data_IF_935854022336
#
_entry.id   IF_935854022336
#
_cell.length_a   1.000
_cell.length_b   1.000
_cell.length_c   1.000
_cell.angle_alpha   90.00
_cell.angle_beta   90.00
_cell.angle_gamma   90.00
#
_symmetry.space_group_name_H-M   'P 1'
#
loop_
_entity.id
_entity.type
_entity.pdbx_description
1 polymer ?
#
# COMPACT_ATOMS: atom_id res chain seq x y z
N UNK A 1 26.23 -28.81 -18.32
CA UNK A 1 25.05 -29.02 -18.54
C UNK A 1 24.49 -30.51 -18.44
N UNK A 2 23.64 -31.47 -17.82
CA UNK A 2 23.51 -33.00 -18.24
C UNK A 2 22.83 -32.67 -19.82
N UNK A 3 22.17 -33.06 -20.92
CA UNK A 3 21.38 -33.10 -21.44
C UNK A 3 20.29 -33.69 -21.68
N UNK A 4 20.47 -34.80 -20.99
CA UNK A 4 19.93 -36.26 -20.25
C UNK A 4 18.47 -35.53 -19.25
N UNK A 5 19.66 -35.27 -18.28
CA UNK A 5 18.62 -34.68 -17.26
C UNK A 5 17.73 -33.21 -17.58
N UNK A 6 18.47 -32.31 -18.13
CA UNK A 6 17.41 -31.47 -18.84
C UNK A 6 16.45 -31.68 -19.70
N UNK A 7 16.31 -32.55 -20.36
CA UNK A 7 15.13 -33.29 -21.38
C UNK A 7 14.45 -34.12 -19.93
N UNK A 8 14.87 -34.29 -19.45
CA UNK A 8 13.47 -34.88 -17.89
C UNK A 8 13.06 -33.68 -17.64
N UNK A 9 13.61 -32.80 -17.34
CA UNK A 9 13.30 -31.96 -16.31
C UNK A 9 12.00 -30.93 -17.71
N UNK A 10 12.53 -31.00 -18.43
CA UNK A 10 11.23 -30.85 -19.60
C UNK A 10 9.94 -31.68 -19.85
N UNK A 11 10.38 -32.72 -19.07
CA UNK A 11 9.11 -34.00 -19.48
C UNK A 11 9.49 -34.55 -20.84
N UNK A 12 9.99 -34.28 -21.26
CA UNK A 12 10.96 -35.21 -22.56
C UNK A 12 12.15 -35.80 -22.65
N UNK A 13 12.53 -36.65 -21.11
CA UNK A 13 13.08 -37.92 -21.25
C UNK A 13 13.28 -39.08 -22.41
N UNK A 14 11.96 -39.37 -22.46
CA UNK A 14 11.44 -40.71 -23.62
C UNK A 14 13.05 -39.57 -24.74
N UNK A 15 13.83 -38.75 -25.24
CA UNK A 15 14.26 -38.12 -26.47
C UNK A 15 16.02 -37.96 -25.68
N UNK A 16 16.17 -38.61 -24.70
CA UNK A 16 17.36 -38.61 -24.14
C UNK A 16 18.08 -39.16 -24.71
N UNK A 17 18.03 -40.67 -24.99
CA UNK A 17 18.98 -41.82 -25.77
C UNK A 17 19.14 -41.09 -27.28
N UNK A 18 18.22 -40.41 -27.71
CA UNK A 18 17.83 -39.93 -29.18
C UNK A 18 19.52 -38.51 -29.68
N UNK A 19 19.37 -37.90 -28.26
CA UNK A 19 19.78 -36.88 -28.19
C UNK A 19 21.39 -37.15 -27.51
N UNK A 20 21.52 -38.40 -26.78
CA UNK A 20 23.04 -38.88 -26.25
C UNK A 20 23.92 -39.36 -27.72
N UNK A 21 22.38 -40.38 -28.45
CA UNK A 21 22.91 -41.59 -29.47
C UNK A 21 23.71 -40.07 -30.61
N UNK A 22 23.27 -38.75 -30.70
CA UNK A 22 23.60 -38.12 -32.07
C UNK A 22 24.38 -37.08 -31.12
N UNK A 23 25.12 -37.67 -29.88
CA UNK A 23 26.21 -36.45 -29.65
C UNK A 23 25.77 -35.39 -29.64
N UNK A 24 24.15 -35.14 -28.79
CA UNK A 24 24.42 -33.47 -28.82
C UNK A 24 24.56 -32.74 -27.25
N UNK A 25 25.47 -32.58 -27.26
CA UNK A 25 26.18 -31.68 -25.58
C UNK A 25 25.31 -30.30 -25.59
N UNK A 26 25.69 -29.68 -24.33
CA UNK A 26 25.11 -28.27 -23.88
C UNK A 26 25.74 -27.22 -25.14
N UNK A 27 27.13 -27.77 -25.79
CA UNK A 27 26.92 -26.45 -26.69
C UNK A 27 26.15 -26.50 -27.69
N UNK A 28 26.36 -27.78 -28.85
CA UNK A 28 25.52 -28.14 -29.49
C UNK A 28 24.04 -27.93 -29.59
N UNK A 29 23.65 -28.63 -28.12
CA UNK A 29 22.01 -28.15 -28.23
C UNK A 29 21.40 -26.55 -27.96
N UNK A 30 22.18 -25.78 -28.06
CA UNK A 30 22.12 -24.20 -28.18
C UNK A 30 21.55 -23.88 -29.57
N UNK A 31 21.96 -24.72 -30.60
CA UNK A 31 21.89 -24.25 -31.89
C UNK A 31 21.28 -25.08 -33.11
N UNK A 32 20.30 -26.21 -32.06
CA UNK A 32 19.75 -27.06 -32.82
C UNK A 32 18.33 -26.18 -33.00
N UNK A 33 17.97 -26.32 -34.38
CA UNK A 33 16.79 -25.99 -35.25
C UNK A 33 15.24 -26.77 -35.39
N UNK A 34 14.60 -26.12 -35.52
CA UNK A 34 13.46 -27.28 -35.76
C UNK A 34 13.30 -28.81 -36.74
N UNK A 35 14.28 -28.50 -37.83
CA UNK A 35 14.55 -29.59 -38.65
C UNK A 35 15.37 -30.72 -38.32
N UNK A 36 16.61 -30.24 -37.26
CA UNK A 36 17.40 -31.33 -36.49
C UNK A 36 16.55 -32.01 -35.61
N UNK A 37 15.89 -31.16 -35.20
CA UNK A 37 14.76 -31.63 -33.88
C UNK A 37 13.89 -32.88 -34.70
N UNK A 38 13.89 -32.53 -36.03
CA UNK A 38 12.97 -33.54 -36.71
C UNK A 38 13.63 -34.76 -36.95
N UNK A 39 14.98 -34.81 -37.46
CA UNK A 39 16.32 -35.74 -37.81
C UNK A 39 16.61 -36.29 -36.78
N UNK A 40 16.48 -36.24 -35.20
CA UNK A 40 16.41 -36.69 -33.91
C UNK A 40 15.32 -37.71 -33.63
N UNK A 41 14.03 -37.51 -34.43
CA UNK A 41 13.20 -38.13 -34.15
C UNK A 41 12.01 -37.81 -33.18
N UNK A 42 12.26 -35.98 -33.23
CA UNK A 42 11.04 -35.32 -32.35
C UNK A 42 9.64 -35.03 -33.51
N UNK A 43 8.61 -35.92 -33.73
CA UNK A 43 7.64 -35.71 -35.10
C UNK A 43 7.01 -34.72 -34.57
N UNK A 44 5.96 -35.00 -33.25
CA UNK A 44 5.38 -34.63 -33.10
C UNK A 44 5.49 -32.53 -32.77
N UNK A 45 4.94 -32.16 -33.22
CA UNK A 45 4.82 -30.65 -33.25
C UNK A 45 4.93 -29.78 -31.90
N UNK A 46 4.47 -30.47 -30.81
CA UNK A 46 3.92 -29.94 -29.72
C UNK A 46 5.56 -29.85 -28.68
N UNK A 47 6.05 -30.95 -29.03
CA UNK A 47 7.59 -31.01 -28.12
C UNK A 47 8.42 -30.42 -29.23
N UNK A 48 8.47 -30.53 -30.47
CA UNK A 48 9.73 -29.78 -31.09
C UNK A 48 9.52 -28.14 -30.74
N UNK A 49 8.20 -27.63 -30.23
CA UNK A 49 7.98 -25.86 -30.61
C UNK A 49 9.02 -25.85 -28.65
N UNK A 50 8.30 -26.46 -28.02
CA UNK A 50 8.90 -26.71 -26.02
C UNK A 50 10.42 -26.83 -26.32
N UNK A 51 11.09 -28.02 -26.73
CA UNK A 51 12.33 -27.64 -27.07
C UNK A 51 13.05 -26.53 -27.38
N UNK A 52 12.37 -26.07 -28.75
CA UNK A 52 13.02 -24.08 -28.81
C UNK A 52 13.17 -23.60 -28.04
N UNK A 53 11.63 -23.87 -27.65
CA UNK A 53 11.71 -22.43 -26.69
C UNK A 53 12.24 -22.55 -25.42
N UNK A 54 12.87 -23.88 -24.81
CA UNK A 54 13.70 -24.33 -23.78
C UNK A 54 15.04 -24.04 -23.91
N UNK A 55 15.63 -24.20 -25.50
CA UNK A 55 16.74 -23.90 -26.02
C UNK A 55 17.37 -22.22 -25.61
N UNK A 56 16.16 -21.99 -26.60
CA UNK A 56 16.10 -20.02 -26.49
C UNK A 56 16.52 -19.41 -24.91
N UNK A 57 15.93 -19.88 -23.95
CA UNK A 57 15.39 -19.48 -22.54
C UNK A 57 17.10 -20.07 -22.05
N UNK A 58 17.67 -20.82 -22.31
CA UNK A 58 19.37 -21.41 -22.50
C UNK A 58 20.25 -20.79 -22.99
N UNK A 59 19.97 -20.16 -24.26
CA UNK A 59 20.87 -18.56 -25.01
C UNK A 59 21.09 -17.34 -23.84
N UNK A 60 19.88 -17.32 -23.10
CA UNK A 60 19.88 -16.32 -22.26
C UNK A 60 20.26 -15.87 -21.25
N UNK A 61 20.79 -16.92 -20.92
CA UNK A 61 21.99 -16.75 -19.35
C UNK A 61 23.27 -16.68 -19.79
N UNK A 62 23.53 -15.58 -19.04
CA UNK A 62 25.05 -14.91 -18.98
C UNK A 62 26.25 -15.66 -17.94
N UNK A 63 27.15 -16.20 -18.78
CA UNK A 63 28.11 -16.95 -18.67
C UNK A 63 29.29 -16.29 -17.75
N UNK A 64 29.70 -16.72 -16.50
CA UNK A 64 30.66 -16.06 -15.55
C UNK A 64 30.80 -17.13 -14.73
N UNK A 65 32.29 -16.85 -14.63
CA UNK A 65 33.36 -18.35 -14.31
C UNK A 65 33.29 -17.89 -12.84
N UNK A 66 34.23 -18.78 -12.01
CA UNK A 66 34.64 -19.02 -10.30
C UNK A 66 35.61 -18.18 -9.91
N UNK A 67 35.93 -18.56 -8.73
CA UNK A 67 35.68 -19.83 -7.36
C UNK A 67 35.95 -19.06 -6.28
N UNK A 68 35.44 -19.42 -4.77
CA UNK A 68 35.67 -20.06 -4.05
C UNK A 68 35.57 -18.93 -2.65
N UNK A 69 35.14 -18.48 -1.65
CA UNK A 69 35.26 -19.42 -0.60
C UNK A 69 34.01 -18.96 0.42
N UNK A 70 33.54 -20.66 1.17
CA UNK A 70 32.24 -20.34 2.23
C UNK A 70 31.91 -19.21 2.90
N UNK A 71 30.91 -19.21 3.31
CA UNK A 71 30.17 -18.66 4.06
C UNK A 71 28.47 -18.69 4.35
N UNK A 72 28.01 -19.59 4.42
CA UNK A 72 26.41 -19.39 4.75
C UNK A 72 25.32 -18.95 4.27
N UNK A 73 24.18 -19.87 3.14
CA UNK A 73 23.09 -19.62 2.37
C UNK A 73 21.79 -18.97 3.52
N UNK A 74 21.37 -17.55 2.67
CA UNK A 74 20.30 -17.89 3.37
C UNK A 74 19.04 -16.90 1.77
N UNK A 75 20.24 -18.15 0.52
CA UNK A 75 18.84 -17.69 -0.95
C UNK A 75 17.42 -18.24 -0.39
N UNK A 76 16.39 -17.62 -0.18
CA UNK A 76 15.73 -18.36 0.03
C UNK A 76 14.52 -18.33 -1.37
N UNK A 77 15.28 -18.95 -2.38
CA UNK A 77 14.22 -19.42 -3.70
C UNK A 77 13.27 -20.01 -3.22
N UNK A 78 12.15 -19.34 -3.50
CA UNK A 78 10.90 -19.56 -2.83
C UNK A 78 10.39 -20.99 -3.11
N UNK A 79 10.39 -22.04 -2.67
CA UNK A 79 9.68 -23.43 -3.17
C UNK A 79 8.14 -23.11 -4.11
N UNK A 80 8.48 -22.68 -5.23
CA UNK A 80 7.25 -22.36 -5.84
C UNK A 80 6.17 -23.23 -6.43
N UNK A 81 6.11 -24.43 -5.35
CA UNK A 81 4.76 -25.61 -5.77
C UNK A 81 4.11 -26.05 -4.58
N UNK A 82 4.26 -25.41 -3.25
CA UNK A 82 3.63 -25.33 -1.88
C UNK A 82 2.94 -24.79 -1.26
N UNK A 83 1.51 -25.09 -1.26
CA UNK A 83 0.24 -24.10 -1.09
C UNK A 83 0.54 -23.40 0.44
N UNK A 84 0.63 -22.27 0.47
CA UNK A 84 1.11 -21.76 1.69
C UNK A 84 -0.02 -21.32 2.73
N UNK A 85 -0.21 -21.13 4.09
CA UNK A 85 -0.90 -20.59 4.60
C UNK A 85 -0.70 -19.27 5.31
N UNK A 86 -1.15 -18.06 4.04
CA UNK A 86 -0.45 -16.95 4.98
C UNK A 86 -1.66 -16.23 5.35
N UNK A 87 -1.86 -14.62 5.96
CA UNK A 87 -2.55 -13.92 6.26
C UNK A 87 -2.51 -13.11 4.88
N UNK A 88 -4.01 -12.64 4.18
CA UNK A 88 -4.24 -11.91 3.15
C UNK A 88 -5.13 -10.83 3.54
N UNK A 89 -4.86 -9.75 3.02
CA UNK A 89 -6.18 -8.75 2.66
C UNK A 89 -6.78 -8.94 1.68
N UNK A 90 -8.06 -8.86 0.75
CA UNK A 90 -8.74 -9.14 0.08
C UNK A 90 -9.65 -8.24 -0.05
N UNK A 91 -9.21 -7.27 -1.35
CA UNK A 91 -10.38 -6.30 -1.84
C UNK A 91 -10.72 -6.68 -3.53
N UNK A 92 -12.35 -6.46 -3.10
CA UNK A 92 -13.08 -6.83 -4.86
C UNK A 92 -13.97 -5.48 -5.26
N UNK A 93 -13.57 -5.10 -5.50
CA UNK A 93 -13.97 -4.06 -6.65
C UNK A 93 -14.76 -3.86 -7.51
N UNK A 94 -15.88 -3.60 -8.00
CA UNK A 94 -17.03 -3.79 -8.90
C UNK A 94 -17.90 -2.45 -9.14
N UNK A 95 -18.31 -2.08 -10.67
CA UNK A 95 -18.84 -1.20 -11.76
C UNK A 95 -20.50 -1.58 -11.10
N UNK A 96 -20.49 -0.30 -10.58
CA UNK A 96 -22.10 -0.26 -10.52
C UNK A 96 -22.72 0.10 -11.82
N UNK A 97 -23.94 -0.77 -11.83
CA UNK A 97 -24.69 -0.68 -13.29
C UNK A 97 -23.90 -1.33 -14.58
N UNK A 98 -23.34 -1.81 -14.31
CA UNK A 98 -22.28 -2.61 -15.63
C UNK A 98 -23.44 -3.34 -16.69
N UNK A 99 -23.96 -4.38 -16.45
CA UNK A 99 -24.93 -4.51 -16.92
C UNK A 99 -25.89 -3.85 -17.67
N UNK A 100 -26.48 -2.62 -16.91
CA UNK A 100 -27.55 -1.46 -17.44
C UNK A 100 -26.06 -0.65 -18.89
N UNK A 101 -25.49 -0.30 -18.28
CA UNK A 101 -24.47 0.44 -19.22
C UNK A 101 -23.88 -0.55 -20.70
N UNK A 102 -24.08 -2.30 -20.18
CA UNK A 102 -23.51 -2.98 -21.76
C UNK A 102 -24.59 -3.15 -22.55
N UNK A 103 -26.01 -2.86 -22.30
CA UNK A 103 -27.30 -2.98 -23.26
C UNK A 103 -27.50 -1.38 -23.47
N UNK A 104 -27.36 -0.59 -22.65
CA UNK A 104 -27.02 0.84 -23.70
C UNK A 104 -26.07 1.18 -24.17
N UNK A 105 -24.85 1.03 -24.20
CA UNK A 105 -23.79 1.32 -25.04
C UNK A 105 -23.61 0.55 -26.42
N UNK A 106 -22.95 1.14 -27.05
CA UNK A 106 -22.11 0.33 -27.95
C UNK A 106 -21.00 -1.01 -27.41
N UNK A 107 -20.91 -1.89 -27.97
CA UNK A 107 -20.26 -2.65 -27.72
C UNK A 107 -18.42 -2.26 -27.59
N UNK A 108 -18.21 -1.58 -28.56
CA UNK A 108 -17.27 -1.11 -28.99
C UNK A 108 -16.93 0.17 -27.52
N UNK A 109 -17.85 1.17 -27.53
CA UNK A 109 -18.14 2.25 -26.12
C UNK A 109 -17.91 1.45 -25.07
N UNK A 110 -18.47 0.25 -24.74
CA UNK A 110 -18.18 -0.24 -23.17
C UNK A 110 -17.47 -1.19 -23.38
N UNK A 111 -16.36 -1.46 -24.19
CA UNK A 111 -15.14 -1.57 -24.17
C UNK A 111 -14.16 -0.91 -23.56
N UNK A 112 -14.54 0.34 -24.34
CA UNK A 112 -13.21 1.37 -24.22
C UNK A 112 -13.66 1.65 -22.51
N UNK A 113 -14.93 2.09 -22.20
CA UNK A 113 -15.47 2.16 -20.60
C UNK A 113 -14.82 1.47 -19.71
N UNK A 114 -15.00 -0.20 -19.95
CA UNK A 114 -14.03 -1.36 -18.94
C UNK A 114 -12.59 -0.85 -19.08
N UNK A 115 -12.58 -0.79 -20.26
CA UNK A 115 -10.43 -0.56 -20.64
C UNK A 115 -10.18 0.51 -19.30
N UNK A 116 -11.10 1.79 -19.52
CA UNK A 116 -10.42 3.43 -18.63
C UNK A 116 -10.55 2.68 -17.13
N UNK A 117 -11.92 1.56 -16.79
CA UNK A 117 -11.98 1.46 -15.47
C UNK A 117 -11.18 0.50 -15.21
N UNK A 118 -10.37 -0.66 -15.60
CA UNK A 118 -9.44 -1.39 -15.69
C UNK A 118 -8.66 -0.88 -15.06
N UNK A 119 -7.56 0.32 -16.05
CA UNK A 119 -6.19 1.08 -15.76
C UNK A 119 -6.46 1.79 -14.64
N UNK A 120 -7.47 2.41 -14.81
CA UNK A 120 -8.12 2.96 -13.30
C UNK A 120 -7.56 2.37 -12.24
N UNK A 121 -8.04 1.18 -12.23
CA UNK A 121 -7.86 0.30 -11.13
C UNK A 121 -6.41 -0.15 -10.97
N UNK A 122 -6.04 -0.88 -11.77
CA UNK A 122 -4.03 -1.23 -11.85
C UNK A 122 -3.58 -0.23 -11.65
N UNK A 123 -3.54 1.05 -11.68
CA UNK A 123 -2.84 2.23 -11.31
C UNK A 123 -2.92 2.53 -10.05
N UNK A 124 -3.93 2.81 -8.83
CA UNK A 124 -4.16 3.10 -7.90
C UNK A 124 -3.54 2.23 -6.75
N UNK A 125 -3.77 0.57 -7.30
CA UNK A 125 -3.44 -0.73 -6.31
C UNK A 125 -1.71 -0.49 -6.74
N UNK A 126 -1.50 -0.65 -8.28
CA UNK A 126 -0.13 -0.75 -7.86
C UNK A 126 0.42 0.76 -7.35
N UNK A 127 0.22 1.58 -6.69
CA UNK A 127 0.63 3.12 -6.15
C UNK A 127 0.70 2.35 -4.44
N UNK A 128 -0.24 1.85 -4.38
CA UNK A 128 0.02 1.24 -2.98
C UNK A 128 0.27 -0.63 -2.81
N UNK A 129 0.80 -0.96 -3.37
CA UNK A 129 1.56 -2.30 -3.95
C UNK A 129 0.59 -3.20 -3.55
N UNK A 130 -0.59 -3.31 -4.26
CA UNK A 130 -1.77 -4.37 -4.04
C UNK A 130 -1.48 -5.25 -5.15
N UNK A 131 -1.76 -6.37 -5.32
CA UNK A 131 -1.78 -7.11 -6.77
C UNK A 131 -3.33 -7.58 -7.46
N UNK A 132 -2.82 -7.05 -8.47
CA UNK A 132 -4.73 -7.41 -9.04
C UNK A 132 -4.17 -9.23 -9.46
N UNK A 133 -5.33 -9.96 -9.04
CA UNK A 133 -4.94 -11.28 -9.29
C UNK A 133 -5.90 -12.07 -10.22
N UNK A 134 -7.26 -10.98 -10.17
CA UNK A 134 -8.43 -11.70 -11.46
C UNK A 134 -9.21 -10.23 -11.73
N UNK A 135 -9.43 -9.97 -13.23
CA UNK A 135 -10.44 -9.80 -13.86
C UNK A 135 -11.54 -10.76 -14.02
N UNK A 136 -12.80 -10.31 -13.87
CA UNK A 136 -13.86 -10.70 -13.59
C UNK A 136 -15.32 -10.06 -14.74
N UNK A 137 -15.04 -9.41 -15.70
CA UNK A 137 -15.77 -8.85 -16.41
C UNK A 137 -15.45 -7.23 -16.21
N UNK A 138 -16.24 -6.98 -15.18
CA UNK A 138 -16.35 -5.61 -14.54
C UNK A 138 -16.32 -5.50 -12.64
N UNK A 139 -15.94 -7.03 -12.58
CA UNK A 139 -15.05 -6.94 -11.25
C UNK A 139 -13.79 -7.34 -11.33
N UNK A 140 -13.14 -6.42 -10.01
CA UNK A 140 -11.29 -6.87 -10.20
C UNK A 140 -10.88 -7.17 -8.50
N UNK A 141 -10.55 -8.49 -8.69
CA UNK A 141 -10.11 -9.15 -7.70
C UNK A 141 -8.58 -8.69 -7.11
N UNK A 142 -8.13 -8.16 -5.74
CA UNK A 142 -7.29 -7.60 -5.42
C UNK A 142 -6.88 -8.05 -4.53
N UNK A 143 -5.14 -8.72 -4.18
CA UNK A 143 -4.68 -8.80 -2.87
C UNK A 143 -3.75 -8.03 -2.46
N UNK A 144 -3.39 -7.63 -1.27
CA UNK A 144 -2.82 -7.22 -0.41
C UNK A 144 -1.87 -7.98 0.54
N UNK A 145 -0.86 -8.55 0.57
CA UNK A 145 0.25 -8.82 1.59
C UNK A 145 0.57 -10.19 0.59
N UNK A 146 0.50 -9.65 -1.02
CA UNK A 146 0.87 -11.07 -1.60
C UNK A 146 1.71 -9.72 -2.56
N UNK A 147 2.74 -10.49 -3.41
CA UNK A 147 3.73 -11.95 -3.13
C UNK A 147 4.17 -11.42 -1.87
N UNK A 148 4.32 -10.13 -1.46
CA UNK A 148 5.09 -9.81 0.09
C UNK A 148 4.27 -9.49 0.76
N UNK A 149 4.33 -9.78 1.95
CA UNK A 149 3.53 -9.37 2.97
C UNK A 149 4.07 -8.25 3.89
N UNK A 150 2.88 -7.31 4.28
CA UNK A 150 3.27 -6.06 4.97
C UNK A 150 2.16 -6.15 6.37
N UNK A 151 2.94 -4.99 7.31
CA UNK A 151 2.00 -4.96 8.33
C UNK A 151 1.33 -4.51 7.95
N UNK A 152 0.88 -3.47 7.05
CA UNK A 152 0.53 -2.30 6.64
C UNK A 152 -0.89 -2.68 5.52
N UNK A 153 -0.40 -4.17 5.38
CA UNK A 153 -1.73 -4.46 3.70
C UNK A 153 -3.16 -4.41 4.03
N UNK A 154 -3.87 -4.28 5.36
CA UNK A 154 -4.93 -3.73 5.66
C UNK A 154 -5.29 -2.46 5.53
N UNK A 155 -4.51 -1.64 5.98
CA UNK A 155 -4.47 0.17 5.77
C UNK A 155 -4.77 0.17 4.10
N UNK A 156 -3.17 -0.52 3.44
CA UNK A 156 -2.92 -0.47 1.85
C UNK A 156 -4.38 -0.46 1.10
N UNK A 157 -4.85 -1.71 1.56
CA UNK A 157 -6.25 -2.09 0.64
C UNK A 157 -7.21 -0.95 1.05
N UNK A 158 -7.61 -0.43 2.59
CA UNK A 158 -8.93 0.50 2.60
C UNK A 158 -8.37 2.11 1.60
N UNK A 159 -6.76 2.29 1.75
CA UNK A 159 -6.87 3.57 0.55
C UNK A 159 -7.07 3.13 -0.43
N UNK A 160 -6.47 1.85 -1.17
CA UNK A 160 -7.09 1.77 -2.23
C UNK A 160 -8.54 1.62 -2.35
N UNK A 161 -9.11 1.70 -1.66
CA UNK A 161 -10.18 1.12 -1.69
C UNK A 161 -11.48 2.51 -2.07
N UNK A 162 -10.70 3.64 -1.27
CA UNK A 162 -11.05 4.87 -1.32
C UNK A 162 -10.61 5.38 -2.31
N UNK A 163 -9.65 5.16 -2.97
CA UNK A 163 -8.90 5.81 -3.71
C UNK A 163 -9.75 6.04 -5.05
N UNK A 164 -10.07 4.55 -5.01
CA UNK A 164 -10.94 3.68 -6.05
C UNK A 164 -11.98 4.47 -6.34
N UNK A 165 -12.98 4.37 -5.41
CA UNK A 165 -14.35 4.95 -5.29
C UNK A 165 -14.30 6.12 -5.70
N UNK A 166 -13.08 7.16 -5.60
CA UNK A 166 -13.09 8.44 -5.78
C UNK A 166 -12.43 8.59 -7.39
N UNK A 167 -11.45 7.78 -7.54
CA UNK A 167 -10.96 8.28 -9.01
C UNK A 167 -12.28 7.61 -10.38
N UNK A 168 -12.80 6.66 -9.98
CA UNK A 168 -13.84 5.88 -10.84
C UNK A 168 -15.23 6.81 -11.00
N UNK A 169 -15.40 7.82 -9.76
CA UNK A 169 -16.63 8.30 -9.94
C UNK A 169 -16.13 10.46 -10.68
N UNK A 170 -14.62 10.21 -10.34
CA UNK A 170 -14.13 11.17 -11.59
C UNK A 170 -14.18 11.17 -12.88
N UNK A 171 -14.10 9.39 -13.22
CA UNK A 171 -14.36 9.32 -14.70
C UNK A 171 -15.61 9.55 -15.43
N UNK A 172 -15.17 10.67 -16.51
CA UNK A 172 -16.17 10.82 -17.49
C UNK A 172 -16.56 9.82 -18.23
N UNK A 173 -17.77 9.32 -18.63
CA UNK A 173 -18.68 8.32 -19.78
C UNK A 173 -19.76 9.09 -20.03
N UNK A 174 -19.69 9.97 -21.48
CA UNK A 174 -20.55 10.91 -21.56
C UNK A 174 -21.51 11.57 -20.46
N UNK A 175 -22.87 11.44 -20.53
CA UNK A 175 -23.79 11.50 -19.41
C UNK A 175 -23.73 10.99 -18.17
N UNK A 176 -22.87 9.62 -18.17
CA UNK A 176 -23.56 8.85 -17.47
C UNK A 176 -22.24 8.36 -16.25
N UNK A 177 -22.42 8.93 -15.00
CA UNK A 177 -21.78 9.08 -13.53
C UNK A 177 -21.17 7.55 -13.25
N UNK A 178 -19.58 7.12 -13.59
CA UNK A 178 -19.65 5.98 -13.00
C UNK A 178 -19.77 5.90 -11.38
N UNK A 179 -19.70 4.55 -10.80
CA UNK A 179 -19.37 4.48 -9.75
C UNK A 179 -19.39 2.41 -9.33
N UNK A 180 -18.49 2.63 -8.18
CA UNK A 180 -17.64 1.78 -7.87
C UNK A 180 -18.43 1.44 -6.67
N UNK A 181 -18.32 -0.40 -6.29
CA UNK A 181 -18.47 -0.84 -4.91
C UNK A 181 -16.87 -1.55 -4.54
N UNK A 182 -17.16 -1.32 -3.58
CA UNK A 182 -15.71 -2.10 -2.94
C UNK A 182 -16.03 -2.71 -1.46
N UNK A 183 -15.48 -3.82 -1.46
CA UNK A 183 -15.50 -4.55 -0.06
C UNK A 183 -13.96 -5.59 0.15
N UNK A 184 -13.86 -4.56 1.14
CA UNK A 184 -12.08 -5.67 1.67
C UNK A 184 -12.68 -6.83 2.99
N UNK A 185 -11.68 -8.05 3.24
CA UNK A 185 -11.84 -8.56 4.00
C UNK A 185 -10.61 -9.51 4.27
N UNK A 186 -9.81 -9.20 5.61
CA UNK A 186 -8.68 -9.94 6.19
C UNK A 186 -9.17 -11.07 6.58
N UNK A 187 -8.53 -12.37 6.60
CA UNK A 187 -8.43 -13.75 6.95
C UNK A 187 -7.01 -14.22 6.55
N UNK A 188 -6.36 -15.43 7.31
CA UNK A 188 -6.20 -16.76 6.77
C UNK A 188 -6.37 -17.37 5.79
N UNK A 189 -5.63 -17.10 4.47
CA UNK A 189 -5.59 -17.94 3.54
C UNK A 189 -4.92 -19.19 2.96
N UNK A 190 -5.47 -19.91 2.14
CA UNK A 190 -4.19 -20.86 1.41
C UNK A 190 -3.88 -20.38 -0.13
N UNK A 191 -2.79 -20.09 -0.28
CA UNK A 191 -2.50 -19.32 -2.12
C UNK A 191 -1.53 -20.67 -1.98
N UNK A 192 -1.75 -21.09 -3.56
CA UNK A 192 -1.27 -22.24 -4.02
C UNK A 192 -1.96 -22.15 -5.36
N UNK A 193 -0.90 -22.89 -5.89
CA UNK A 193 -1.52 -22.85 -8.40
C UNK A 193 -2.55 -24.40 -7.72
N UNK A 194 -3.90 -23.91 -7.58
CA UNK A 194 -4.99 -25.02 -7.35
C UNK A 194 -5.98 -25.83 -8.53
N UNK A 195 -4.97 -25.51 -9.29
CA UNK A 195 -5.95 -26.04 -10.84
C UNK A 195 -4.17 -26.40 -11.59
N UNK A 196 -4.23 -28.09 -11.57
CA UNK A 196 -3.48 -28.77 -12.45
C UNK A 196 -3.27 -28.44 -13.96
N UNK A 197 -1.92 -28.28 -13.88
CA UNK A 197 -1.02 -28.18 -15.33
C UNK A 197 -2.35 -28.34 -16.35
N UNK A 198 -2.85 -26.76 -17.32
CA UNK A 198 -3.26 -26.89 -18.54
C UNK A 198 -4.01 -26.01 -19.09
N UNK A 199 -4.28 -24.78 -17.82
CA UNK A 199 -4.95 -23.15 -17.91
C UNK A 199 -4.73 -22.31 -17.36
N UNK A 200 -4.08 -21.17 -18.19
CA UNK A 200 -3.36 -20.08 -17.44
C UNK A 200 -3.40 -19.90 -16.11
N UNK A 201 -1.93 -18.93 -15.50
CA UNK A 201 -1.79 -18.75 -14.17
C UNK A 201 -2.95 -18.08 -13.69
N UNK A 202 -3.71 -19.03 -12.63
CA UNK A 202 -4.87 -18.50 -11.77
C UNK A 202 -4.40 -19.24 -10.79
N UNK A 203 -3.27 -18.36 -9.76
CA UNK A 203 -2.96 -18.27 -8.55
C UNK A 203 -4.24 -18.32 -7.68
N UNK A 204 -4.91 -19.50 -7.58
CA UNK A 204 -6.09 -19.49 -6.17
C UNK A 204 -6.03 -18.88 -5.48
N UNK A 205 -6.74 -18.52 -4.39
CA UNK A 205 -6.54 -18.29 -2.83
C UNK A 205 -8.11 -18.76 -2.27
N UNK A 206 -8.00 -19.88 -1.81
CA UNK A 206 -8.57 -20.64 -0.86
C UNK A 206 -8.85 -19.96 0.48
N UNK A 207 -9.65 -19.61 0.63
CA UNK A 207 -10.43 -19.53 1.95
C UNK A 207 -11.39 -18.85 1.98
N UNK A 208 -12.29 -18.33 3.13
CA UNK A 208 -13.63 -18.07 3.28
C UNK A 208 -13.33 -15.94 2.77
N UNK A 209 -12.09 -15.63 3.20
CA UNK A 209 -11.59 -14.44 2.76
C UNK A 209 -12.63 -13.64 1.53
N UNK A 210 -11.76 -14.45 0.41
CA UNK A 210 -12.31 -13.71 -0.51
C UNK A 210 -13.88 -14.02 -0.83
N UNK A 211 -14.49 -15.12 -0.38
CA UNK A 211 -16.09 -15.04 -0.47
C UNK A 211 -16.48 -13.80 0.46
N UNK A 212 -16.04 -13.65 1.63
CA UNK A 212 -16.50 -12.59 2.88
C UNK A 212 -16.64 -11.10 1.81
N UNK A 213 -14.74 -10.82 1.07
CA UNK A 213 -14.87 -9.87 0.59
C UNK A 213 -15.74 -10.00 -0.50
N UNK A 214 -16.31 -10.67 -1.70
CA UNK A 214 -17.21 -10.28 -2.90
C UNK A 214 -18.28 -10.41 -2.20
N UNK A 215 -18.84 -10.60 -0.93
CA UNK A 215 -20.29 -10.40 -0.19
C UNK A 215 -20.27 -8.95 0.33
N UNK A 216 -19.67 -8.54 0.74
CA UNK A 216 -19.50 -7.33 1.39
C UNK A 216 -19.06 -6.11 -0.04
N UNK A 217 -18.60 -6.75 -0.80
CA UNK A 217 -18.98 -5.13 -2.26
C UNK A 217 -19.94 -5.73 -2.62
N UNK A 218 -20.90 -6.52 -3.19
CA UNK A 218 -22.05 -6.81 -3.34
C UNK A 218 -23.54 -6.10 -2.05
N UNK A 219 -23.15 -6.24 -1.01
CA UNK A 219 -23.84 -5.31 0.00
C UNK A 219 -23.65 -3.97 -0.18
N UNK A 220 -22.28 -3.63 -0.44
CA UNK A 220 -22.07 -1.79 -0.78
C UNK A 220 -22.93 -1.03 -1.51
N UNK A 221 -23.08 0.32 -1.12
CA UNK A 221 -23.91 1.25 -1.43
C UNK A 221 -22.88 1.74 -2.67
N UNK A 222 -23.57 1.85 -3.96
CA UNK A 222 -22.73 3.08 -5.26
C UNK A 222 -21.90 3.59 -4.06
N UNK A 223 -20.13 3.81 -4.30
CA UNK A 223 -19.44 4.49 -3.77
C UNK A 223 -19.11 4.48 -2.50
N UNK A 224 -19.12 3.22 -2.04
CA UNK A 224 -18.94 2.97 -0.54
C UNK A 224 -17.40 1.74 -0.65
N UNK A 225 -17.17 1.97 0.73
CA UNK A 225 -16.25 1.09 0.47
C UNK A 225 -16.83 -0.01 2.17
N UNK A 226 -16.89 -1.54 1.86
CA UNK A 226 -17.76 -2.15 3.41
C UNK A 226 -16.61 -2.90 3.79
N UNK A 227 -15.79 -3.20 5.20
CA UNK A 227 -14.82 -3.49 5.73
C UNK A 227 -15.84 -5.15 6.71
N UNK A 228 -15.17 -6.38 6.92
CA UNK A 228 -15.24 -7.23 7.81
C UNK A 228 -14.61 -6.66 9.37
N UNK A 229 -15.33 -7.09 10.25
CA UNK A 229 -15.04 -7.23 11.66
C UNK A 229 -13.45 -7.03 11.88
N UNK A 230 -12.74 -8.38 11.34
CA UNK A 230 -11.48 -8.90 11.15
C UNK A 230 -10.31 -7.17 10.82
N UNK A 231 -10.97 -6.94 9.78
CA UNK A 231 -10.11 -5.60 9.08
C UNK A 231 -10.30 -4.58 9.53
N UNK A 232 -11.32 -3.93 10.22
CA UNK A 232 -11.83 -3.10 11.58
C UNK A 232 -10.74 -2.83 12.36
N UNK A 233 -10.81 -4.58 13.62
CA UNK A 233 -9.60 -4.82 14.01
C UNK A 233 -8.30 -4.20 13.92
N UNK A 234 -7.82 -4.65 12.56
CA UNK A 234 -6.45 -4.34 12.21
C UNK A 234 -5.71 -3.30 11.66
N UNK A 235 -6.94 -2.63 11.28
CA UNK A 235 -6.78 -1.19 11.09
C UNK A 235 -7.11 0.29 12.14
N UNK A 236 -7.79 -0.01 12.80
CA UNK A 236 -8.08 0.48 14.56
C UNK A 236 -8.85 1.56 14.19
N UNK A 237 -8.48 2.66 14.98
CA UNK A 237 -9.28 4.24 14.34
C UNK A 237 -8.41 4.74 13.27
N UNK A 238 -7.30 4.38 12.60
CA UNK A 238 -6.82 4.79 11.09
C UNK A 238 -7.93 5.20 10.36
N UNK A 239 -9.26 4.95 10.62
CA UNK A 239 -9.90 5.02 9.32
C UNK A 239 -11.33 5.52 10.19
N UNK A 240 -12.58 6.31 9.98
CA UNK A 240 -13.67 7.01 10.30
C UNK A 240 -14.59 5.56 9.78
N UNK A 241 -14.86 4.72 10.37
CA UNK A 241 -15.80 3.44 9.75
C UNK A 241 -17.36 3.73 10.84
N UNK A 242 -18.10 3.40 10.24
CA UNK A 242 -19.33 3.35 10.73
C UNK A 242 -20.08 1.95 11.01
N UNK A 243 -20.35 1.92 11.42
CA UNK A 243 -21.04 0.51 12.20
C UNK A 243 -22.57 -0.25 11.40
N UNK A 244 -22.49 -0.74 10.62
CA UNK A 244 -23.61 -1.06 9.66
C UNK A 244 -24.55 -2.59 10.79
N UNK A 245 -23.70 -2.76 11.87
CA UNK A 245 -24.45 -4.20 12.92
C UNK A 245 -23.69 -5.92 12.19
N UNK A 246 -24.77 -6.64 12.83
CA UNK A 246 -24.61 -7.91 12.40
C UNK A 246 -25.66 -7.96 10.91
N UNK A 247 -25.10 -8.46 10.05
CA UNK A 247 -25.60 -8.52 8.84
C UNK A 247 -25.91 -10.26 8.08
N UNK A 248 -26.47 -10.26 7.67
CA UNK A 248 -26.88 -12.34 7.25
C UNK A 248 -26.65 -12.09 5.73
N UNK A 249 -25.15 -12.51 5.75
CA UNK A 249 -24.45 -12.81 4.47
C UNK A 249 -24.96 -14.20 3.66
N UNK A 250 -25.71 -14.29 2.50
CA UNK A 250 -26.40 -15.48 1.91
C UNK A 250 -24.74 -16.69 2.38
N UNK A 251 -24.99 -17.48 2.55
CA UNK A 251 -24.30 -19.29 2.67
C UNK A 251 -22.88 -18.90 3.69
N UNK A 252 -23.07 -18.18 5.10
CA UNK A 252 -22.21 -18.07 5.54
C UNK A 252 -23.39 -18.68 7.09
N UNK A 253 -22.60 -19.24 7.99
CA UNK A 253 -23.43 -19.97 9.36
C UNK A 253 -24.05 -18.98 9.93
N UNK A 254 -23.28 -18.01 10.35
CA UNK A 254 -23.19 -16.69 11.31
C UNK A 254 -23.32 -15.01 10.69
N UNK A 255 -24.41 -14.31 10.90
CA UNK A 255 -24.19 -12.95 11.05
C UNK A 255 -22.82 -12.60 10.92
N UNK A 256 -22.57 -11.80 10.26
CA UNK A 256 -21.20 -10.64 10.40
C UNK A 256 -21.32 -8.97 10.69
N UNK A 257 -20.55 -8.80 11.24
CA UNK A 257 -20.46 -7.45 11.89
C UNK A 257 -19.73 -6.92 10.52
N UNK A 258 -20.23 -5.72 10.19
CA UNK A 258 -20.11 -4.94 8.85
C UNK A 258 -19.48 -3.61 9.25
N UNK A 259 -18.62 -2.87 8.36
CA UNK A 259 -18.68 -2.05 8.73
C UNK A 259 -18.22 -0.71 7.31
N UNK A 260 -18.82 0.33 7.43
CA UNK A 260 -18.67 1.34 6.39
C UNK A 260 -17.39 2.26 6.84
N UNK A 261 -16.67 2.33 5.61
CA UNK A 261 -15.25 3.35 5.90
C UNK A 261 -16.03 4.89 5.23
N UNK A 262 -16.15 5.81 5.80
CA UNK A 262 -16.20 7.13 5.42
C UNK A 262 -15.07 7.73 5.09
N UNK A 263 -13.82 7.44 5.92
CA UNK A 263 -12.73 8.44 5.29
C UNK A 263 -11.77 8.07 5.96
N UNK A 264 -10.37 8.62 5.81
CA UNK A 264 -9.13 8.81 6.80
C UNK A 264 -9.48 9.41 7.84
N UNK A 265 -9.15 8.90 9.76
CA UNK A 265 -9.80 9.29 11.17
C UNK A 265 -8.57 10.68 11.22
N UNK A 266 -8.71 11.94 11.50
CA UNK A 266 -8.30 12.81 12.22
C UNK A 266 -7.29 12.26 13.48
N UNK A 267 -6.83 11.27 13.81
CA UNK A 267 -6.47 11.02 14.86
C UNK A 267 -4.60 10.87 14.48
N UNK A 268 -4.40 11.57 16.12
CA UNK A 268 -2.89 12.20 15.85
C UNK A 268 -1.54 10.87 15.88
N UNK A 269 -2.18 9.64 15.90
CA UNK A 269 -1.10 8.41 16.14
C UNK A 269 -1.43 7.32 15.36
N UNK A 270 -1.23 6.91 14.09
CA UNK A 270 -1.19 4.92 13.63
C UNK A 270 -0.92 4.04 15.19
N UNK A 271 0.02 3.96 15.98
CA UNK A 271 0.10 3.41 17.24
C UNK A 271 -1.48 3.94 17.79
N UNK A 272 -1.43 4.59 17.92
CA UNK A 272 -2.89 4.96 19.20
C UNK A 272 -4.02 4.69 18.54
N UNK A 273 -4.23 5.04 17.69
CA UNK A 273 -5.09 4.52 16.36
C UNK A 273 -5.18 2.73 16.92
N UNK A 274 -4.32 2.28 16.63
CA UNK A 274 -4.19 0.47 16.35
C UNK A 274 -4.27 0.35 18.29
N UNK A 275 -4.15 0.67 19.29
CA UNK A 275 -3.81 0.20 20.34
C UNK A 275 -4.43 1.17 21.47
N UNK A 276 -5.53 1.81 21.01
CA UNK A 276 -6.56 3.09 22.07
C UNK A 276 -7.10 2.17 22.77
N UNK A 277 -7.34 0.98 22.94
CA UNK A 277 -8.07 0.32 24.46
C UNK A 277 -7.24 -0.93 25.35
N UNK A 278 -5.91 -0.85 24.81
CA UNK A 278 -5.24 -1.68 25.89
C UNK A 278 -3.64 -1.52 25.41
N UNK A 279 -2.54 -0.67 25.85
CA UNK A 279 -1.25 -0.63 26.13
C UNK A 279 -0.88 -1.71 27.13
N UNK A 280 -0.36 -3.10 26.94
CA UNK A 280 0.60 -3.37 27.86
C UNK A 280 1.25 -2.76 28.63
N UNK A 281 1.78 -3.14 29.79
CA UNK A 281 2.58 -2.25 30.71
C UNK A 281 4.29 -2.76 29.85
N UNK A 282 4.89 -1.54 29.93
CA UNK A 282 6.44 -1.67 29.34
C UNK A 282 7.08 -2.42 30.08
N UNK A 283 7.82 -3.44 29.99
CA UNK A 283 8.60 -4.57 30.58
C UNK A 283 9.83 -4.32 30.10
N UNK A 284 10.83 -4.08 31.02
CA UNK A 284 12.03 -3.96 31.06
C UNK A 284 13.10 -2.81 29.62
N UNK A 285 12.40 -1.55 29.94
CA UNK A 285 12.77 -0.38 29.33
C UNK A 285 13.04 0.74 29.88
N UNK A 286 13.18 0.42 31.94
CA UNK A 286 13.10 1.38 32.56
C UNK A 286 14.56 2.63 32.05
N UNK A 287 15.66 1.93 31.61
CA UNK A 287 16.69 2.87 31.54
C UNK A 287 16.82 3.42 30.37
N UNK A 288 15.91 3.52 29.30
CA UNK A 288 15.66 4.25 28.41
C UNK A 288 14.78 4.75 28.38
N UNK A 289 13.41 5.07 29.12
CA UNK A 289 11.94 5.40 29.39
C UNK A 289 13.11 6.39 30.73
N UNK A 290 13.86 6.29 31.58
CA UNK A 290 14.85 7.53 32.32
C UNK A 290 15.38 8.39 31.46
N UNK A 291 16.29 7.92 30.67
CA UNK A 291 16.90 8.86 29.71
C UNK A 291 16.16 9.78 29.02
N UNK A 292 15.11 8.99 28.47
CA UNK A 292 13.97 9.90 27.35
C UNK A 292 13.45 11.09 28.55
N UNK A 293 12.96 10.68 29.84
CA UNK A 293 12.15 11.79 30.70
C UNK A 293 13.47 12.61 31.21
N UNK A 294 14.66 12.02 31.22
CA UNK A 294 15.85 12.88 31.83
C UNK A 294 15.92 14.40 30.34
N UNK A 295 15.69 13.91 29.38
CA UNK A 295 15.72 14.57 28.24
C UNK A 295 15.00 15.39 28.31
N UNK A 296 13.61 15.37 28.68
CA UNK A 296 12.46 15.99 29.21
C UNK A 296 12.62 17.35 30.10
N UNK A 297 12.96 16.93 30.90
CA UNK A 297 13.43 17.49 32.03
C UNK A 297 14.50 18.76 31.50
N UNK A 298 15.46 18.53 30.83
CA UNK A 298 16.15 19.33 30.11
C UNK A 298 15.28 20.02 29.26
N UNK A 299 14.66 20.13 28.15
CA UNK A 299 13.89 20.65 27.29
C UNK A 299 12.92 21.59 28.30
N UNK A 300 12.31 21.02 29.11
CA UNK A 300 11.40 21.91 30.18
C UNK A 300 12.06 22.80 30.95
N UNK A 301 13.44 23.08 30.91
CA UNK A 301 14.30 23.89 31.27
C UNK A 301 14.79 25.16 30.48
N UNK A 302 14.61 24.96 29.30
CA UNK A 302 15.04 25.67 28.32
C UNK A 302 15.93 25.45 27.19
N UNK A 303 17.03 23.79 27.35
CA UNK A 303 17.99 23.24 26.77
C UNK A 303 17.16 22.42 25.89
N UNK A 304 16.31 22.63 24.51
CA UNK A 304 16.09 21.49 23.61
C UNK A 304 16.91 21.38 23.36
N UNK A 305 16.28 19.95 23.36
CA UNK A 305 16.72 18.55 23.05
C UNK A 305 16.12 17.83 22.05
N UNK A 306 17.31 16.64 21.24
CA UNK A 306 16.66 15.84 20.38
C UNK A 306 17.51 14.47 20.36
N UNK A 307 16.49 14.04 20.67
CA UNK A 307 16.69 12.34 20.56
C UNK A 307 15.93 11.19 19.31
N UNK A 308 17.38 9.96 18.85
CA UNK A 308 16.70 9.38 17.79
C UNK A 308 16.72 7.71 18.41
N UNK A 309 14.77 7.56 18.24
CA UNK A 309 14.82 6.05 18.65
C UNK A 309 14.93 5.23 17.66
N UNK A 310 16.04 4.21 17.77
CA UNK A 310 16.33 3.20 16.69
C UNK A 310 16.35 1.51 16.75
N UNK A 311 16.18 0.79 15.82
CA UNK A 311 15.97 -0.39 16.69
C UNK A 311 15.14 -1.15 15.30
N UNK A 312 14.58 -2.36 15.15
CA UNK A 312 14.57 -3.50 14.39
C UNK A 312 13.02 -3.38 14.68
N UNK A 313 12.16 -3.45 13.64
CA UNK A 313 10.58 -3.46 13.85
C UNK A 313 9.85 -4.68 14.47
N UNK A 314 8.66 -3.63 15.41
CA UNK A 314 8.50 -4.56 16.23
C UNK A 314 8.96 -4.26 18.13
N UNK A 315 10.21 -4.11 17.97
CA UNK A 315 11.03 -4.43 19.25
C UNK A 315 10.50 -3.44 20.70
N UNK A 316 9.26 -2.35 20.00
CA UNK A 316 9.03 -1.80 21.19
C UNK A 316 8.96 -0.37 21.17
N UNK A 317 9.38 0.25 19.96
CA UNK A 317 9.65 1.74 19.74
C UNK A 317 8.31 2.39 20.20
N UNK A 318 7.22 2.23 19.45
CA UNK A 318 5.84 3.26 19.27
C UNK A 318 5.34 3.48 20.91
N UNK A 319 5.78 2.10 20.93
CA UNK A 319 5.39 1.56 22.72
C UNK A 319 5.96 2.42 24.34
N UNK A 320 7.49 2.18 23.90
CA UNK A 320 8.43 3.67 24.26
C UNK A 320 8.01 4.70 24.22
N UNK A 321 7.93 5.13 23.27
CA UNK A 321 7.76 6.76 22.53
C UNK A 321 5.89 6.80 23.38
N UNK A 322 4.93 6.20 23.34
CA UNK A 322 3.53 6.09 24.28
C UNK A 322 4.18 5.97 25.37
N UNK A 323 4.74 5.47 26.44
CA UNK A 323 5.26 4.97 27.84
C UNK A 323 5.72 6.87 27.60
N UNK A 324 6.67 7.31 27.49
CA UNK A 324 7.15 8.73 27.86
C UNK A 324 5.58 9.46 27.38
N UNK A 325 4.88 9.67 26.54
CA UNK A 325 3.56 10.24 26.54
C UNK A 325 2.86 10.07 27.62
N UNK A 326 2.47 9.06 28.34
CA UNK A 326 2.14 8.35 29.57
C UNK A 326 2.47 9.29 30.50
N UNK A 327 4.11 9.41 30.46
CA UNK A 327 4.54 9.92 31.94
C UNK A 327 4.40 11.22 31.71
N UNK A 328 4.22 12.00 31.29
CA UNK A 328 3.86 13.41 30.40
C UNK A 328 2.64 14.05 30.30
N UNK A 329 2.18 14.38 31.59
CA UNK A 329 0.55 14.93 31.27
C UNK A 329 0.56 16.46 30.39
N UNK A 330 -0.57 16.17 29.40
CA UNK A 330 -1.03 16.84 28.00
C UNK A 330 -1.47 18.22 28.26
N UNK A 331 -1.73 18.59 30.00
CA UNK A 331 -1.82 19.99 30.18
C UNK A 331 -0.65 20.54 30.29
N UNK A 332 0.89 20.05 30.52
CA UNK A 332 1.87 20.50 30.36
C UNK A 332 2.50 20.82 29.79
N UNK A 333 1.91 20.35 28.23
CA UNK A 333 2.78 20.45 26.63
C UNK A 333 1.86 20.72 25.68
N UNK A 334 3.06 21.11 24.74
CA UNK A 334 2.00 20.88 23.64
C UNK A 334 3.04 19.93 22.67
N UNK A 335 1.94 18.88 21.91
CA UNK A 335 2.60 18.09 21.52
C UNK A 335 2.16 18.09 19.39
N UNK A 336 3.52 17.66 19.09
CA UNK A 336 3.61 17.81 17.27
C UNK A 336 4.01 16.63 16.94
N UNK A 337 3.14 15.96 16.02
CA UNK A 337 3.25 14.25 15.29
C UNK A 337 3.54 14.41 13.54
N UNK A 338 4.42 14.11 13.46
CA UNK A 338 4.36 14.05 11.93
C UNK A 338 4.81 12.41 11.68
N UNK A 339 4.22 11.91 10.38
CA UNK A 339 4.47 10.58 9.91
C UNK A 339 4.84 10.67 8.99
N UNK A 340 6.23 10.25 8.33
CA UNK A 340 6.64 9.70 7.06
C UNK A 340 6.21 8.44 6.87
N UNK A 341 5.93 8.30 5.57
CA UNK A 341 5.17 7.32 4.52
C UNK A 341 5.99 6.67 3.91
N UNK A 342 6.34 5.67 3.40
CA UNK A 342 7.07 4.96 2.38
C UNK A 342 6.49 5.69 0.93
N UNK A 343 4.64 5.95 0.95
CA UNK A 343 3.96 5.90 -0.23
C UNK A 343 3.52 7.63 -0.64
N UNK A 344 5.13 8.25 0.26
CA UNK A 344 5.29 10.10 -0.01
C UNK A 344 6.18 10.22 0.25
N UNK A 345 7.42 9.47 -0.35
CA UNK A 345 9.07 9.81 0.04
C UNK A 345 9.36 10.62 -1.41
N UNK A 346 8.42 10.86 -2.60
CA UNK A 346 8.63 11.82 -4.08
C UNK A 346 7.99 12.83 -3.48
N UNK A 347 7.07 13.10 -2.27
CA UNK A 347 6.61 14.34 -2.06
C UNK A 347 7.20 15.33 -1.01
N UNK A 348 7.80 16.46 -0.94
CA UNK A 348 8.48 17.83 -0.47
C UNK A 348 7.42 17.80 1.01
N UNK A 349 7.67 17.67 1.99
CA UNK A 349 7.54 18.10 3.14
C UNK A 349 6.47 17.26 3.65
N UNK A 350 5.65 15.99 3.33
CA UNK A 350 4.62 15.85 3.36
C UNK A 350 4.25 15.47 4.63
N UNK A 351 4.47 15.20 5.43
CA UNK A 351 4.10 14.71 7.04
C UNK A 351 3.68 16.40 7.46
N UNK A 352 4.50 17.22 7.04
CA UNK A 352 4.02 18.61 7.77
C UNK A 352 2.64 19.01 6.53
N UNK A 353 2.33 19.02 5.61
CA UNK A 353 1.39 19.11 5.01
C UNK A 353 0.27 18.11 5.49
N UNK A 354 0.18 16.74 5.75
CA UNK A 354 -0.95 16.05 6.18
C UNK A 354 -1.06 16.38 7.29
N UNK A 355 -0.08 17.03 8.56
CA UNK A 355 -0.68 18.08 9.65
C UNK A 355 -1.30 19.29 9.46
N UNK A 356 -0.86 19.68 8.53
CA UNK A 356 -1.52 21.74 8.51
C UNK A 356 -2.75 21.00 7.68
N UNK A 357 -3.57 20.26 6.66
CA UNK A 357 -4.50 19.63 6.15
C UNK A 357 -5.41 19.54 7.67
N UNK A 358 -4.92 18.27 8.13
CA UNK A 358 -5.62 18.14 9.75
C UNK A 358 -6.25 19.13 10.71
N UNK A 359 -4.76 20.07 10.87
CA UNK A 359 -5.29 21.06 12.06
C UNK A 359 -5.99 22.12 10.99
N UNK A 360 -6.20 22.03 10.19
CA UNK A 360 -6.92 23.28 9.01
C UNK A 360 -8.47 23.15 9.36
N UNK A 361 -8.64 21.63 9.73
CA UNK A 361 -9.77 21.22 9.39
C UNK A 361 -10.53 20.72 7.87
N UNK A 362 -9.72 20.43 6.74
CA UNK A 362 -10.09 19.89 5.85
C UNK A 362 -10.66 19.45 5.31
N UNK A 363 -11.59 19.58 4.47
CA UNK A 363 -12.80 18.00 4.60
C UNK A 363 -12.88 17.98 2.82
N UNK A 364 -13.20 16.79 2.25
CA UNK A 364 -12.90 16.26 0.93
C UNK A 364 -14.15 17.03 0.35
N UNK A 365 -15.05 18.06 0.65
CA UNK A 365 -16.05 18.88 0.18
C UNK A 365 -15.79 20.19 -0.08
N UNK A 366 -14.60 20.49 0.26
CA UNK A 366 -14.15 22.05 0.56
C UNK A 366 -13.07 22.40 -0.61
N UNK A 367 -14.25 23.63 -1.22
CA UNK A 367 -13.65 24.21 -2.21
C UNK A 367 -12.63 25.22 -2.06
N UNK A 368 -11.70 25.78 -2.88
CA UNK A 368 -10.13 26.27 -2.36
C UNK A 368 -10.19 27.34 -1.43
N UNK A 369 -11.56 28.25 -2.12
CA UNK A 369 -12.12 29.63 -0.57
C UNK A 369 -12.42 28.96 0.38
N UNK A 370 -13.36 27.91 0.99
CA UNK A 370 -12.87 27.40 1.87
C UNK A 370 -12.22 26.90 2.74
N UNK A 371 -11.26 26.06 1.69
CA UNK A 371 -9.77 25.71 2.43
C UNK A 371 -8.74 27.01 2.71
N UNK A 372 -8.98 28.36 2.47
CA UNK A 372 -8.29 28.83 2.24
C UNK A 372 -8.79 29.62 3.48
N UNK A 373 -10.04 30.19 3.85
CA UNK A 373 -10.58 30.59 5.06
C UNK A 373 -10.27 29.73 6.62
N UNK A 374 -10.48 28.46 6.24
CA UNK A 374 -9.72 27.79 7.14
C UNK A 374 -8.35 27.55 7.73
N UNK A 375 -7.60 27.59 6.94
CA UNK A 375 -6.01 28.05 6.85
C UNK A 375 -5.95 29.69 7.42
N UNK A 376 -6.71 30.38 6.95
CA UNK A 376 -6.43 31.76 7.42
C UNK A 376 -6.97 31.67 8.95
N UNK A 377 -8.09 31.14 9.49
CA UNK A 377 -8.62 30.98 10.35
C UNK A 377 -7.49 29.93 11.26
N UNK A 378 -6.30 29.36 11.05
CA UNK A 378 -5.53 28.90 11.87
C UNK A 378 -4.49 29.77 11.65
N UNK A 379 -3.71 30.00 11.07
CA UNK A 379 -2.62 31.39 10.28
C UNK A 379 -3.17 32.38 11.85
N UNK A 380 -4.22 32.57 11.82
CA UNK A 380 -4.57 34.66 12.95
C UNK A 380 -4.70 33.31 14.47
N UNK A 381 -4.73 32.12 14.44
CA UNK A 381 -4.73 31.60 15.84
C UNK A 381 -3.04 31.28 16.34
N UNK A 382 -1.70 31.11 15.34
CA UNK A 382 -0.75 31.14 15.73
C UNK A 382 -0.05 32.67 16.12
N UNK A 383 0.55 32.71 17.42
CA UNK A 383 1.47 33.43 18.22
C UNK A 383 2.86 34.11 16.74
N UNK A 384 3.11 35.12 16.13
CA UNK A 384 3.68 35.69 16.00
C UNK A 384 4.24 35.16 14.54
N UNK A 385 3.45 35.17 13.51
CA UNK A 385 3.52 34.40 12.24
C UNK A 385 3.83 35.87 11.10
N UNK A 386 4.96 35.64 10.42
CA UNK A 386 5.54 36.68 9.27
C UNK A 386 4.15 36.83 8.58
N UNK A 387 4.44 38.58 7.45
CA UNK A 387 3.08 38.73 6.61
C UNK A 387 2.63 37.47 5.72
N UNK A 388 3.59 36.99 5.30
CA UNK A 388 3.95 35.88 4.00
C UNK A 388 3.37 34.53 4.23
N UNK A 389 3.20 34.16 5.66
CA UNK A 389 2.71 32.84 6.27
C UNK A 389 1.76 32.02 5.20
N UNK A 390 0.44 33.21 5.26
CA UNK A 390 -0.78 32.49 4.51
C UNK A 390 -0.25 32.08 3.28
N UNK A 391 0.25 32.94 2.46
CA UNK A 391 0.66 32.74 1.14
C UNK A 391 1.56 31.71 0.71
N UNK A 392 2.50 31.30 1.91
CA UNK A 392 3.47 30.54 2.06
C UNK A 392 2.90 29.19 1.93
N UNK A 393 2.12 28.81 2.99
CA UNK A 393 1.28 27.74 3.43
C UNK A 393 -0.04 27.57 2.31
N UNK A 394 -0.67 28.55 1.82
CA UNK A 394 -1.31 28.32 0.45
C UNK A 394 -0.62 27.57 -0.67
N UNK A 395 0.67 27.98 -0.78
CA UNK A 395 1.65 27.75 -1.99
C UNK A 395 1.40 26.15 -1.94
N UNK A 396 2.01 25.87 -0.28
CA UNK A 396 3.00 24.59 0.28
C UNK A 396 1.31 23.40 -0.44
N UNK A 397 0.20 24.00 0.18
CA UNK A 397 -0.91 23.06 0.28
C UNK A 397 -1.50 23.29 -1.88
N UNK A 398 -0.91 23.85 -2.30
CA UNK A 398 -1.78 23.91 -3.64
C UNK A 398 -3.03 24.33 -3.65
N UNK A 399 -3.29 25.21 -2.64
CA UNK A 399 -4.49 26.69 -2.82
C UNK A 399 -4.08 26.99 -3.66
N UNK A 400 -5.20 27.03 -4.80
CA UNK A 400 -4.91 28.48 -5.83
C UNK A 400 -6.44 29.21 -5.49
N UNK A 401 -6.13 30.69 -5.20
CA UNK A 401 -7.27 31.56 -4.50
C UNK A 401 -6.34 32.81 -5.35
N UNK A 402 -7.06 33.48 -5.66
CA UNK A 402 -6.92 35.03 -6.56
C UNK A 402 -6.63 36.11 -5.55
N UNK A 403 -7.29 35.47 -4.15
CA UNK A 403 -7.07 36.63 -2.83
C UNK A 403 -5.80 36.55 -2.19
N UNK A 404 -5.00 35.51 -2.33
CA UNK A 404 -3.28 35.10 -2.30
C UNK A 404 -2.50 35.77 -3.20
N UNK A 405 -1.68 37.24 -2.29
CA UNK A 405 -0.55 36.97 -3.84
C UNK A 405 0.12 35.68 -4.11
N UNK A 406 0.66 35.96 -5.08
CA UNK A 406 1.43 35.19 -5.90
C UNK A 406 3.25 35.05 -5.12
N UNK A 407 3.71 34.03 -4.31
CA UNK A 407 5.07 34.08 -3.86
C UNK A 407 5.87 34.29 -5.81
N UNK A 408 6.52 35.50 -5.93
CA UNK A 408 7.99 35.62 -6.63
C UNK A 408 8.90 35.02 -6.14
N UNK A 409 9.55 34.09 -5.81
CA UNK A 409 10.63 33.50 -5.27
C UNK A 409 10.97 32.01 -5.89
N UNK A 410 12.31 31.84 -6.98
CA UNK A 410 12.58 30.63 -7.20
C UNK A 410 12.37 29.70 -6.47
N UNK A 411 12.32 28.48 -6.78
CA UNK A 411 12.58 27.05 -5.65
C UNK A 411 13.04 27.11 -4.50
N UNK A 412 14.25 27.51 -4.73
CA UNK A 412 15.52 27.32 -3.86
C UNK A 412 14.44 28.42 -2.14
N UNK A 413 14.49 29.30 -2.69
CA UNK A 413 14.12 30.31 -1.87
C UNK A 413 13.21 29.94 -1.42
N UNK A 414 11.90 29.54 -2.17
CA UNK A 414 10.98 29.28 -1.22
C UNK A 414 11.16 28.16 -0.18
N UNK A 415 12.15 27.29 -0.76
CA UNK A 415 12.28 26.23 0.30
C UNK A 415 12.86 26.91 1.72
N UNK A 416 13.66 27.75 1.44
CA UNK A 416 14.57 28.41 2.93
C UNK A 416 13.66 29.51 3.28
N UNK A 417 12.31 29.95 2.68
CA UNK A 417 11.52 30.55 3.51
C UNK A 417 9.93 30.01 4.27
N UNK A 418 10.32 28.14 3.93
CA UNK A 418 9.22 27.50 4.56
C UNK A 418 10.03 27.26 5.68
N UNK A 419 11.17 26.20 5.21
CA UNK A 419 12.00 25.94 6.50
C UNK A 419 11.85 26.78 7.79
N UNK A 420 12.25 28.51 7.11
CA UNK A 420 12.24 29.90 8.50
C UNK A 420 11.04 29.77 9.30
N UNK A 421 10.00 29.42 8.64
CA UNK A 421 8.54 29.49 8.61
C UNK A 421 8.19 28.35 9.59
N UNK A 422 8.65 27.28 9.53
CA UNK A 422 8.52 26.35 10.36
C UNK A 422 9.24 26.27 11.49
N UNK A 423 10.41 27.17 11.52
CA UNK A 423 11.26 27.02 12.89
C UNK A 423 10.57 28.11 13.59
N UNK A 424 10.74 29.50 12.69
CA UNK A 424 9.42 30.03 13.69
C UNK A 424 8.95 29.71 14.37
N UNK A 425 7.44 29.16 13.37
CA UNK A 425 6.46 28.08 14.28
C UNK A 425 6.82 27.68 15.72
N UNK A 426 7.78 26.76 15.36
CA UNK A 426 8.49 25.93 16.66
C UNK A 426 8.56 26.83 17.91
N UNK A 427 9.44 27.59 17.68
CA UNK A 427 9.86 28.69 18.87
C UNK A 427 8.44 29.24 19.12
N UNK A 428 7.82 29.70 18.52
CA UNK A 428 6.76 30.35 18.95
C UNK A 428 5.63 29.92 19.98
N UNK A 429 5.67 27.97 19.29
CA UNK A 429 4.61 27.23 20.38
C UNK A 429 5.84 27.05 21.42
N UNK A 430 6.84 27.17 21.49
CA UNK A 430 7.82 26.27 22.86
C UNK A 430 7.50 28.03 23.94
N UNK A 431 7.13 28.85 23.18
CA UNK A 431 7.59 30.17 24.01
C UNK A 431 6.29 29.93 25.25
N UNK A 432 5.37 29.37 24.77
CA UNK A 432 4.14 29.33 25.99
C UNK A 432 4.00 28.20 26.94
N UNK A 433 5.01 26.55 26.23
CA UNK A 433 4.73 25.77 27.00
C UNK A 433 5.42 24.55 26.17
N UNK A 434 5.98 23.66 27.25
CA UNK A 434 7.64 23.01 26.43
C UNK A 434 6.56 21.90 24.80
N UNK A 435 7.54 22.35 24.01
CA UNK A 435 7.23 21.70 22.95
C UNK A 435 7.53 20.09 22.47
N UNK A 436 6.98 19.26 22.54
CA UNK A 436 7.55 17.69 22.18
C UNK A 436 7.28 17.88 20.52
N UNK A 437 7.94 17.20 20.09
CA UNK A 437 8.05 16.92 18.38
C UNK A 437 8.31 15.79 18.08
N UNK A 438 7.74 14.49 17.27
CA UNK A 438 7.48 13.35 17.33
C UNK A 438 7.71 13.26 15.92
N UNK A 439 8.70 12.59 15.21
CA UNK A 439 8.67 12.25 13.96
C UNK A 439 8.53 10.58 14.24
N UNK A 440 7.54 10.00 13.60
CA UNK A 440 7.49 8.63 13.26
C UNK A 440 7.65 7.82 11.84
N UNK A 441 8.42 7.11 11.93
CA UNK A 441 8.93 6.74 10.26
C UNK A 441 9.94 7.41 9.61
N UNK A 442 10.39 8.04 10.45
CA UNK A 442 12.00 9.09 9.66
C UNK A 442 13.15 8.47 9.06
N UNK A 443 12.94 7.15 9.06
CA UNK A 443 13.53 6.47 7.32
C UNK A 443 12.85 6.90 6.11
N UNK A 444 11.39 7.09 6.20
CA UNK A 444 11.10 7.59 4.93
C UNK A 444 10.85 9.04 4.74
N UNK A 445 11.50 9.83 5.60
CA UNK A 445 11.25 11.32 5.30
C UNK A 445 12.30 12.22 4.41
N UNK A 446 13.01 11.11 2.98
CA UNK A 446 13.93 11.66 2.18
C UNK A 446 13.33 12.17 0.96
#
# INVERSE_FOLDING_TARGET
>A
MDVGDWLRGLGLGQYAAAFEGNAVDAETLRDLTAEDLKELGVDLVGHRRKLLSAIAALANQPTGIGAHAQGHDWDTQADADVAERRQLTVLFCDLVGSTTLSAELDPEDFRQVIGSYQTAVTEEVAKLGGFVAKYMGDGVLVYFGYPHAHEEDAERALRAGLALVERIGGLECGEARLSARVGIATGVVIVGDLLGRGISQERGVVGETPNLAARLQAMARPGSVLIADTTRRLVGDLFECRDLGAVELKGLPAPIRAWEVVGLSAIDSRFEALHATRLSSLVGRDEELTLLMRRWELARAGEGQVVLVSGEAGIGKSRLIAAVQDNVSDDQRTTLRYFCSPHHRDSMLYPFIAQLERRAGFAREDDPAARLDKLKTLTDSLPATPPDTLALLADLLGIADESVPPILADSHRKREMVISLWSELFKALAEDRPLLVLFEDAHWID
#
